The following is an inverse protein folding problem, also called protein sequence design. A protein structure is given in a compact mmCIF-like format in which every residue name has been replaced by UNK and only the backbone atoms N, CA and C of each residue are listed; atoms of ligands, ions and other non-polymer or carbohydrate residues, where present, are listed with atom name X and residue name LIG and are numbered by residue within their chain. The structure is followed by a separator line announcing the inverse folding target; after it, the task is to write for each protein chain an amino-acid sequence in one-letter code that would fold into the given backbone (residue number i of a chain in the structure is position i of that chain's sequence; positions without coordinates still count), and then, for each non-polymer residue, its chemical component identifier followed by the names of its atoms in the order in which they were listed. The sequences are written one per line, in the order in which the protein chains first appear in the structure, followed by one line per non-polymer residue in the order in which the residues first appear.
data_IF_973014493990
#
_entry.id   IF_973014493990
#
_cell.length_a   1.000
_cell.length_b   1.000
_cell.length_c   1.000
_cell.angle_alpha   90.00
_cell.angle_beta   90.00
_cell.angle_gamma   90.00
#
_symmetry.space_group_name_H-M   'P 1'
#
loop_
_entity.id
_entity.type
_entity.pdbx_description
1 polymer ?
#
# COMPACT_ATOMS: atom_id res chain seq x y z
N UNK A 1 3.90 -15.84 15.75
CA UNK A 1 3.70 -16.42 14.73
C UNK A 1 3.54 -15.72 13.60
N UNK A 2 4.77 -15.25 12.65
CA UNK A 2 4.97 -14.29 11.56
C UNK A 2 4.33 -14.77 10.12
N UNK A 3 3.80 -14.11 8.88
CA UNK A 3 4.21 -14.67 7.71
C UNK A 3 5.42 -15.01 7.53
N UNK A 4 6.61 -14.75 8.03
CA UNK A 4 8.04 -15.11 7.27
C UNK A 4 8.07 -16.76 8.10
N UNK A 5 8.26 -16.80 8.99
CA UNK A 5 7.77 -18.37 9.73
C UNK A 5 6.98 -19.13 8.67
N UNK A 6 6.10 -18.93 8.61
CA UNK A 6 4.89 -19.80 7.96
C UNK A 6 5.65 -19.81 6.26
N UNK A 7 5.96 -18.70 5.86
CA UNK A 7 6.35 -18.77 4.54
C UNK A 7 7.43 -19.46 4.35
N UNK A 8 8.23 -19.84 5.36
CA UNK A 8 9.78 -20.49 4.74
C UNK A 8 8.95 -22.24 4.98
N UNK A 9 8.27 -22.63 5.94
CA UNK A 9 8.31 -23.53 6.04
C UNK A 9 7.14 -23.98 4.70
N UNK A 10 6.49 -22.87 3.94
CA UNK A 10 5.62 -23.67 2.81
C UNK A 10 6.43 -23.62 1.78
N UNK A 11 7.27 -22.93 1.59
CA UNK A 11 8.41 -22.61 0.40
C UNK A 11 9.16 -23.69 0.59
N UNK A 12 9.56 -24.14 1.69
CA UNK A 12 10.47 -25.53 2.26
C UNK A 12 9.87 -26.69 1.71
N UNK A 13 8.71 -26.75 1.48
CA UNK A 13 7.62 -27.84 1.14
C UNK A 13 8.56 -28.73 -0.30
N UNK A 14 8.62 -29.97 0.00
CA UNK A 14 9.52 -30.63 -0.92
C UNK A 14 8.26 -30.14 -2.60
N UNK A 15 7.05 -30.45 -2.60
CA UNK A 15 6.62 -30.67 -3.57
C UNK A 15 5.95 -29.34 -4.19
N UNK A 16 5.91 -29.47 -5.44
CA UNK A 16 5.58 -27.42 -6.46
C UNK A 16 4.23 -27.35 -5.63
N UNK A 17 4.09 -26.50 -5.02
CA UNK A 17 2.53 -25.25 -5.05
C UNK A 17 3.07 -23.79 -5.06
N UNK A 18 1.84 -22.86 -5.64
CA UNK A 18 1.63 -21.75 -5.64
C UNK A 18 1.47 -21.53 -4.22
N UNK A 19 1.85 -20.36 -3.81
CA UNK A 19 1.20 -19.47 -2.68
C UNK A 19 0.87 -18.21 -3.33
N UNK A 20 -0.35 -17.92 -2.27
CA UNK A 20 -0.70 -16.26 -2.07
C UNK A 20 -0.50 -16.06 -0.81
N UNK A 21 0.20 -14.76 -0.44
CA UNK A 21 0.11 -14.59 0.49
C UNK A 21 -0.59 -13.26 1.11
N UNK A 22 -1.24 -13.20 2.24
CA UNK A 22 -2.00 -11.86 2.47
C UNK A 22 -0.64 -10.81 2.27
N UNK A 23 -0.96 -9.26 2.68
CA UNK A 23 -0.29 -8.24 2.87
C UNK A 23 -0.49 -7.79 4.19
N UNK A 24 0.74 -7.22 4.38
CA UNK A 24 1.91 -7.06 3.95
C UNK A 24 2.74 -8.24 3.82
N UNK A 25 3.89 -8.93 3.01
CA UNK A 25 5.00 -10.20 2.81
C UNK A 25 5.13 -10.08 4.24
N UNK A 26 5.90 -9.14 5.07
CA UNK A 26 6.49 -9.42 6.27
C UNK A 26 6.46 -8.08 6.65
N UNK A 27 6.85 -7.82 8.24
CA UNK A 27 6.80 -6.33 8.72
C UNK A 27 7.91 -5.72 8.79
N UNK A 28 9.45 -6.52 8.55
CA UNK A 28 10.60 -6.05 8.38
C UNK A 28 11.29 -6.60 6.91
N UNK A 29 12.13 -5.29 6.37
CA UNK A 29 13.13 -5.66 5.34
C UNK A 29 13.69 -7.10 5.46
N UNK A 30 14.73 -7.80 6.35
CA UNK A 30 15.22 -9.04 6.57
C UNK A 30 14.59 -9.37 6.11
N UNK A 31 12.92 -9.72 6.71
CA UNK A 31 12.14 -10.91 6.75
C UNK A 31 11.76 -11.25 5.42
N UNK A 32 11.19 -9.91 4.39
CA UNK A 32 10.95 -9.89 3.12
C UNK A 32 12.29 -10.05 2.56
N UNK A 33 13.28 -9.87 2.68
CA UNK A 33 14.44 -10.26 1.76
C UNK A 33 14.58 -12.04 1.85
N UNK A 34 14.64 -12.67 3.03
CA UNK A 34 14.53 -14.21 3.37
C UNK A 34 13.61 -15.26 2.49
N UNK A 35 12.32 -14.31 2.39
CA UNK A 35 11.00 -15.31 2.01
C UNK A 35 11.41 -14.98 0.47
N UNK A 36 11.85 -13.87 -0.24
CA UNK A 36 12.13 -13.42 -1.39
C UNK A 36 12.97 -14.37 -1.96
N UNK A 37 14.57 -14.73 -1.25
CA UNK A 37 15.99 -15.17 -1.44
C UNK A 37 14.95 -17.05 -1.56
N UNK A 38 14.16 -17.27 -0.49
CA UNK A 38 13.73 -18.60 -0.31
C UNK A 38 12.50 -18.77 -1.85
N UNK A 39 12.18 -18.07 -2.04
CA UNK A 39 11.27 -18.20 -3.50
C UNK A 39 11.72 -18.37 -4.36
N UNK A 40 12.83 -17.25 -4.86
CA UNK A 40 13.77 -17.66 -5.89
C UNK A 40 14.59 -18.78 -6.72
N UNK A 41 14.47 -19.71 -5.32
CA UNK A 41 15.43 -20.89 -5.58
C UNK A 41 14.31 -22.28 -5.72
N UNK A 42 12.98 -21.50 -5.98
CA UNK A 42 11.58 -22.40 -6.40
C UNK A 42 11.33 -21.76 -7.39
N UNK A 43 11.89 -22.71 -8.66
CA UNK A 43 11.41 -21.75 -9.94
C UNK A 43 10.05 -22.71 -10.55
N UNK A 44 9.85 -23.32 -9.89
CA UNK A 44 8.75 -24.42 -9.95
C UNK A 44 7.41 -23.89 -9.71
N UNK A 45 7.80 -22.76 -8.02
CA UNK A 45 6.65 -22.05 -7.46
C UNK A 45 6.36 -21.03 -8.10
N UNK A 46 5.29 -20.07 -7.98
CA UNK A 46 4.71 -18.85 -8.04
C UNK A 46 4.81 -18.63 -6.64
N UNK A 47 5.39 -17.76 -5.92
CA UNK A 47 4.71 -16.48 -5.02
C UNK A 47 4.23 -15.20 -5.09
N UNK A 48 2.96 -15.15 -4.64
CA UNK A 48 2.08 -13.60 -5.07
C UNK A 48 1.99 -12.80 -3.15
N UNK A 49 2.08 -12.02 -3.69
CA UNK A 49 1.28 -11.00 -2.59
C UNK A 49 0.18 -10.59 -2.86
N UNK A 50 -1.14 -10.93 -2.02
CA UNK A 50 -2.40 -10.46 -2.22
C UNK A 50 -2.70 -9.14 -1.94
N UNK A 51 -2.19 -8.19 -3.07
CA UNK A 51 -2.75 -6.25 -3.76
C UNK A 51 -3.35 -6.62 -4.09
N UNK A 52 -5.12 -6.68 -3.61
CA UNK A 52 -6.39 -6.80 -4.14
C UNK A 52 -6.52 -5.25 -4.54
N UNK A 53 -5.78 -4.12 -4.08
CA UNK A 53 -6.05 -2.78 -5.06
C UNK A 53 -5.76 -3.25 -6.26
N UNK A 54 -5.04 -3.84 -6.97
CA UNK A 54 -4.85 -4.01 -8.11
C UNK A 54 -6.20 -4.50 -9.28
N UNK A 55 -6.88 -5.13 -8.43
CA UNK A 55 -7.71 -5.63 -9.18
C UNK A 55 -9.21 -4.90 -8.98
N UNK A 56 -9.57 -3.95 -8.05
CA UNK A 56 -10.73 -3.18 -7.48
C UNK A 56 -10.91 -2.40 -8.94
N UNK A 57 -12.41 -2.73 -9.56
CA UNK A 57 -12.69 -2.27 -11.05
C UNK A 57 -12.54 -1.01 -11.41
N UNK A 58 -12.38 0.26 -10.59
CA UNK A 58 -12.23 1.57 -11.16
C UNK A 58 -10.73 1.49 -10.69
N UNK A 59 -9.51 0.75 -10.16
CA UNK A 59 -8.24 0.74 -10.29
C UNK A 59 -7.89 0.38 -11.47
N UNK A 60 -8.45 -0.66 -11.42
CA UNK A 60 -7.82 -1.50 -12.81
C UNK A 60 -8.05 -1.38 -14.01
N UNK A 61 -9.57 0.05 -14.14
CA UNK A 61 -9.97 0.74 -15.43
C UNK A 61 -8.67 1.72 -15.28
N UNK A 62 -8.45 2.26 -14.30
CA UNK A 62 -6.96 3.03 -14.24
C UNK A 62 -5.58 2.68 -14.57
N UNK A 63 -5.82 2.17 -14.24
CA UNK A 63 -4.23 1.11 -14.61
C UNK A 63 -4.18 0.90 -16.16
N UNK A 64 -5.29 0.31 -16.72
CA UNK A 64 -5.25 0.48 -17.98
C UNK A 64 -5.55 1.93 -19.09
N UNK A 65 -6.25 2.37 -18.30
CA UNK A 65 -5.84 4.14 -18.77
C UNK A 65 -4.24 4.55 -18.96
N UNK A 66 -3.76 3.87 -17.86
CA UNK A 66 -2.37 4.54 -18.17
C UNK A 66 -1.07 3.75 -18.82
N UNK A 67 -1.37 2.42 -18.87
CA UNK A 67 -0.50 1.56 -19.49
C UNK A 67 -1.20 1.56 -21.31
N UNK A 68 -2.49 2.13 -21.69
CA UNK A 68 -2.67 2.41 -22.99
C UNK A 68 -2.01 3.85 -23.32
N UNK A 69 -0.82 4.45 -22.55
CA UNK A 69 -0.83 5.80 -23.15
C UNK A 69 -1.66 7.07 -22.87
N UNK A 70 -2.82 6.68 -22.74
CA UNK A 70 -3.81 8.02 -22.80
C UNK A 70 -3.63 9.09 -21.49
N UNK A 71 -2.36 9.08 -21.04
CA UNK A 71 -1.61 10.28 -20.34
C UNK A 71 -0.48 10.87 -20.73
N UNK A 72 0.08 9.77 -21.59
CA UNK A 72 1.53 10.62 -22.08
C UNK A 72 2.48 9.71 -21.12
N UNK A 73 3.67 10.58 -20.64
CA UNK A 73 3.95 10.15 -19.62
C UNK A 73 3.51 10.62 -18.48
N UNK A 74 3.52 9.57 -17.60
CA UNK A 74 3.45 9.80 -15.96
C UNK A 74 4.06 10.97 -15.63
N UNK A 75 3.81 11.87 -14.63
CA UNK A 75 4.56 12.86 -14.11
C UNK A 75 4.48 12.90 -12.09
N UNK A 76 3.01 12.99 -12.15
CA UNK A 76 2.32 12.85 -10.75
C UNK A 76 1.45 11.96 -10.19
N UNK A 77 1.51 10.93 -9.29
CA UNK A 77 0.61 10.29 -8.64
C UNK A 77 0.00 10.90 -7.57
N UNK A 78 -1.14 10.93 -7.36
CA UNK A 78 -1.46 11.50 -5.51
C UNK A 78 -2.77 10.55 -5.08
N UNK A 79 -2.70 10.11 -3.98
CA UNK A 79 -3.50 9.29 -3.48
C UNK A 79 -3.78 10.07 -2.16
N UNK A 80 -4.75 9.86 -1.73
CA UNK A 80 -5.65 10.40 -0.66
C UNK A 80 -6.42 9.23 0.23
N UNK A 81 -5.74 9.21 1.36
CA UNK A 81 -6.83 7.99 2.10
C UNK A 81 -7.52 8.69 3.81
N UNK A 82 -8.61 9.04 3.72
CA UNK A 82 -9.29 9.35 4.32
C UNK A 82 -10.70 8.58 5.07
N UNK A 83 -10.07 7.76 6.19
CA UNK A 83 -11.31 7.21 6.66
C UNK A 83 -11.18 6.98 7.60
N UNK A 84 -12.32 6.30 8.54
CA UNK A 84 -12.51 6.02 9.95
C UNK A 84 -10.95 4.99 10.33
N UNK A 85 -11.05 4.94 11.72
CA UNK A 85 -10.11 4.07 11.98
C UNK A 85 -9.46 2.29 11.82
N UNK A 86 -8.65 1.92 12.37
CA UNK A 86 -8.61 0.48 12.24
C UNK A 86 -9.82 0.01 12.84
N UNK A 87 -10.45 -1.02 12.12
CA UNK A 87 -11.34 -1.82 13.09
C UNK A 87 -10.42 -2.37 14.60
N UNK A 88 -11.77 -3.22 15.00
CA UNK A 88 -11.36 -4.06 16.13
C UNK A 88 -10.85 -5.13 15.73
N UNK A 89 -9.49 -6.13 16.21
CA UNK A 89 -9.23 -7.05 15.72
C UNK A 89 -8.87 -7.94 17.45
N UNK A 90 -8.60 -9.33 17.47
CA UNK A 90 -8.47 -10.09 18.03
C UNK A 90 -7.38 -9.54 18.64
N UNK A 91 -7.34 -9.45 20.02
CA UNK A 91 -6.72 -8.74 21.21
C UNK A 91 -5.90 -7.27 20.61
N UNK A 92 -6.43 -6.57 19.37
CA UNK A 92 -6.22 -5.22 19.13
C UNK A 92 -4.31 -5.63 18.39
N UNK A 93 -4.04 -6.77 18.01
CA UNK A 93 -2.80 -6.72 17.97
C UNK A 93 -2.34 -5.79 17.06
N UNK A 94 -2.61 -5.54 16.30
CA UNK A 94 -2.33 -4.37 14.87
C UNK A 94 -1.99 -3.12 15.28
N UNK A 95 -2.75 -2.81 16.52
CA UNK A 95 -1.75 -1.13 17.43
C UNK A 95 -0.83 -1.16 17.22
N UNK A 96 0.21 -2.30 17.23
CA UNK A 96 1.72 -2.14 17.77
C UNK A 96 2.57 -2.46 16.15
N UNK A 97 3.26 -1.27 16.09
CA UNK A 97 4.15 -1.36 14.98
C UNK A 97 5.24 -3.13 15.24
N UNK A 98 5.29 -3.41 16.12
CA UNK A 98 6.15 -4.64 15.99
C UNK A 98 5.17 -5.89 15.88
N UNK A 99 4.17 -5.92 15.48
CA UNK A 99 3.29 -6.35 15.04
C UNK A 99 3.05 -6.42 13.20
N UNK A 100 2.15 -5.41 13.57
CA UNK A 100 1.73 -5.02 11.91
C UNK A 100 2.73 -4.49 10.79
N UNK A 101 3.75 -3.69 11.23
CA UNK A 101 4.79 -3.02 10.32
C UNK A 101 4.00 -1.24 10.80
N UNK A 102 3.31 -1.23 11.47
CA UNK A 102 2.32 0.07 11.19
C UNK A 102 1.31 0.67 9.95
N UNK A 103 0.72 1.84 10.28
CA UNK A 103 -0.11 1.86 9.45
C UNK A 103 0.38 2.09 8.02
N UNK A 104 1.72 2.54 7.63
CA UNK A 104 2.27 2.93 6.73
C UNK A 104 2.54 1.20 5.35
N UNK A 105 3.06 0.55 6.92
CA UNK A 105 2.97 -0.87 6.13
C UNK A 105 2.04 -1.70 6.11
N UNK A 106 1.52 -1.83 7.19
CA UNK A 106 -0.04 -2.97 6.93
C UNK A 106 -1.02 -2.32 5.95
N UNK A 107 -1.77 -1.28 5.89
CA UNK A 107 -2.45 -0.46 5.36
C UNK A 107 -2.07 0.14 4.29
N UNK A 108 -1.00 0.99 4.11
CA UNK A 108 -0.61 2.15 2.42
C UNK A 108 0.52 1.26 1.81
N UNK A 109 0.81 0.12 2.04
CA UNK A 109 1.28 -1.04 1.16
C UNK A 109 0.67 -0.94 -0.17
N UNK A 110 -0.70 -0.98 0.13
CA UNK A 110 -1.31 -0.77 -1.76
C UNK A 110 -1.26 0.84 -2.53
N UNK A 111 -1.17 1.76 -1.57
CA UNK A 111 -0.76 2.53 -2.15
C UNK A 111 0.44 2.90 -2.96
N UNK A 112 1.78 2.69 -1.91
CA UNK A 112 2.87 2.79 -2.44
C UNK A 112 3.04 1.85 -3.62
N UNK A 113 2.69 0.16 -3.83
CA UNK A 113 2.40 -0.56 -4.53
C UNK A 113 1.75 -0.07 -6.15
N UNK A 114 0.58 0.59 -6.02
CA UNK A 114 -0.25 1.50 -7.03
C UNK A 114 0.49 2.81 -7.58
N UNK A 115 1.46 3.24 -6.51
CA UNK A 115 2.55 4.54 -7.57
C UNK A 115 3.53 3.91 -8.41
N UNK A 116 3.76 3.02 -7.50
CA UNK A 116 4.88 2.23 -8.53
C UNK A 116 4.21 1.65 -9.66
N UNK A 117 3.10 1.11 -9.69
CA UNK A 117 2.51 0.74 -11.04
C UNK A 117 1.67 1.32 -11.81
N UNK A 118 1.75 2.86 -11.51
CA UNK A 118 1.14 3.94 -12.72
C UNK A 118 1.95 4.64 -12.51
N UNK A 119 3.48 4.89 -11.95
CA UNK A 119 4.67 5.10 -12.21
C UNK A 119 5.69 4.58 -13.55
N UNK A 120 5.39 3.29 -13.64
CA UNK A 120 6.03 2.15 -14.05
C UNK A 120 7.69 2.65 -13.96
N UNK A 121 7.99 2.44 -12.59
CA UNK A 121 9.27 2.85 -12.82
C UNK A 121 9.68 2.94 -10.89
N UNK A 122 10.98 2.52 -10.37
CA UNK A 122 11.43 2.46 -9.08
C UNK A 122 11.45 3.61 -8.36
N UNK A 123 10.89 3.55 -6.79
CA UNK A 123 10.92 4.61 -5.97
C UNK A 123 12.85 4.65 -5.54
N UNK A 124 13.40 6.41 -5.88
CA UNK A 124 14.72 6.49 -5.74
C UNK A 124 14.94 7.68 -4.14
N UNK A 125 14.03 8.10 -3.58
CA UNK A 125 13.75 8.88 -2.17
C UNK A 125 12.58 8.78 -2.00
N UNK A 126 12.39 9.42 -0.51
CA UNK A 126 11.20 9.12 0.16
C UNK A 126 11.47 10.72 1.21
N UNK A 127 10.28 11.48 1.37
CA UNK A 127 10.19 12.26 2.20
C UNK A 127 8.93 12.08 3.29
N UNK A 128 8.88 11.87 4.32
CA UNK A 128 7.62 11.50 4.66
C UNK A 128 7.56 12.57 6.51
N UNK A 129 6.27 12.63 7.08
CA UNK A 129 6.29 13.14 7.89
C UNK A 129 4.94 12.71 8.33
N UNK A 130 4.82 12.08 9.62
CA UNK A 130 3.33 11.53 10.36
C UNK A 130 3.38 11.21 12.10
N UNK A 131 2.30 11.37 12.71
CA UNK A 131 2.04 11.24 14.05
C UNK A 131 0.44 10.37 14.58
N UNK A 132 0.76 10.26 15.87
CA UNK A 132 -0.48 9.81 16.31
C UNK A 132 -1.11 11.14 17.15
N UNK A 133 -2.38 11.31 16.30
CA UNK A 133 -2.83 12.83 17.07
C UNK A 133 -4.06 12.37 17.87
N UNK A 134 -4.59 11.76 17.61
CA UNK A 134 -6.19 11.13 18.01
C UNK A 134 -6.50 10.06 18.59
N UNK A 135 -6.31 8.50 17.53
CA UNK A 135 -6.74 7.22 17.92
C UNK A 135 -5.70 6.52 18.81
N UNK A 136 -6.74 5.75 19.57
CA UNK A 136 -6.24 5.31 20.56
C UNK A 136 -5.36 5.41 21.29
N UNK A 137 -5.04 6.62 21.90
CA UNK A 137 -4.12 7.29 22.82
C UNK A 137 -4.15 7.05 23.80
N UNK A 138 -5.77 6.81 24.78
CA UNK A 138 -6.07 5.94 25.78
C UNK A 138 -6.10 4.95 25.90
N UNK A 139 -6.15 3.81 25.18
CA UNK A 139 -5.60 2.65 25.13
C UNK A 139 -4.12 1.55 25.48
N UNK A 140 -4.63 0.84 26.77
CA UNK A 140 -3.17 0.25 27.26
C UNK A 140 -3.70 -1.35 27.25
N UNK A 141 -2.64 -2.21 26.58
CA UNK A 141 -2.27 -3.09 26.81
C UNK A 141 -1.70 -3.77 27.43
N UNK A 142 -1.41 -4.84 28.42
CA UNK A 142 -0.29 -5.30 29.03
C UNK A 142 1.14 -4.41 29.31
N UNK A 143 0.12 -2.78 29.91
CA UNK A 143 1.11 -1.99 30.24
C UNK A 143 1.67 -1.22 29.13
N UNK A 144 1.32 -1.54 27.62
CA UNK A 144 1.90 -0.65 26.63
C UNK A 144 0.79 -0.01 26.01
N UNK A 145 0.85 1.03 25.44
CA UNK A 145 -0.06 2.19 24.99
C UNK A 145 0.36 2.05 23.29
N UNK A 146 -0.65 1.81 22.32
CA UNK A 146 -0.33 1.96 20.93
C UNK A 146 0.42 2.93 20.45
N UNK A 147 1.00 2.38 19.13
CA UNK A 147 2.44 3.31 18.74
C UNK A 147 2.06 3.42 17.22
N UNK A 148 1.18 3.01 16.52
CA UNK A 148 0.23 3.40 15.23
C UNK A 148 0.40 4.83 15.29
N UNK A 149 0.91 5.40 13.69
CA UNK A 149 0.33 6.86 13.53
C UNK A 149 -0.97 6.41 12.80
N UNK A 150 -1.95 7.30 12.79
CA UNK A 150 -3.21 7.91 12.18
C UNK A 150 -3.55 8.47 11.55
N UNK A 151 -2.15 9.63 11.17
CA UNK A 151 -2.10 10.71 9.95
C UNK A 151 -0.57 10.75 9.01
N UNK A 152 -0.10 10.61 8.05
CA UNK A 152 0.86 11.42 7.61
C UNK A 152 0.80 11.44 6.22
N UNK A 153 1.85 12.65 5.66
CA UNK A 153 1.87 13.13 4.23
C UNK A 153 3.58 12.00 3.74
N UNK A 154 3.39 11.86 2.78
CA UNK A 154 4.69 10.89 2.05
C UNK A 154 4.60 11.26 0.77
N UNK A 155 6.00 12.07 0.38
CA UNK A 155 6.17 12.02 -1.00
C UNK A 155 7.47 11.08 -1.51
N UNK A 156 7.48 10.21 -3.09
CA UNK A 156 7.94 9.03 -3.15
C UNK A 156 8.56 9.83 -4.59
N UNK A 157 9.55 9.39 -4.43
CA UNK A 157 10.33 10.36 -6.07
C UNK A 157 10.77 8.40 -6.90
N UNK A 158 10.68 8.92 -8.32
CA UNK A 158 10.66 7.44 -8.73
C UNK A 158 12.48 8.01 -9.55
N UNK A 159 12.86 6.81 -10.34
CA UNK A 159 13.98 6.92 -11.19
C UNK A 159 13.56 7.52 -12.55
N UNK A 160 12.72 7.50 -13.17
CA UNK A 160 11.97 8.21 -14.37
C UNK A 160 11.57 9.33 -13.89
N UNK A 161 11.72 10.04 -13.08
CA UNK A 161 11.79 11.99 -12.73
C UNK A 161 9.99 12.17 -12.29
N UNK A 162 9.31 10.63 -12.23
CA UNK A 162 7.35 11.09 -11.88
C UNK A 162 7.34 11.16 -10.24
N UNK A 163 6.88 11.29 -9.65
CA UNK A 163 6.21 11.71 -8.63
C UNK A 163 4.94 11.66 -7.59
N UNK A 164 5.10 11.07 -6.34
CA UNK A 164 4.15 10.12 -5.84
C UNK A 164 4.00 10.84 -4.77
N UNK A 165 2.29 11.21 -4.18
CA UNK A 165 1.98 11.51 -2.95
C UNK A 165 1.08 10.58 -2.19
N UNK A 166 1.43 10.39 -0.61
CA UNK A 166 0.17 10.24 0.00
C UNK A 166 -0.05 10.81 0.92
N UNK A 167 -1.44 11.22 1.34
CA UNK A 167 -2.03 11.77 2.00
C UNK A 167 -3.17 10.94 2.80
N UNK A 168 -2.74 10.55 3.98
CA UNK A 168 -3.35 9.64 4.60
C UNK A 168 -3.80 10.57 6.10
N UNK A 169 -5.53 10.13 6.60
CA UNK A 169 -5.35 10.65 7.78
C UNK A 169 -6.44 9.33 8.30
N UNK A 170 -6.78 8.69 8.82
CA UNK A 170 -7.36 7.84 10.00
C UNK A 170 -8.38 7.97 10.87
N UNK A 171 -8.79 9.44 11.10
CA UNK A 171 -9.84 9.72 12.07
C UNK A 171 -10.67 10.43 11.36
N UNK A 172 -10.71 10.09 9.88
CA UNK A 172 -11.78 11.25 9.31
C UNK A 172 -13.16 10.68 8.84
N UNK A 173 -13.99 10.20 9.66
CA UNK A 173 -15.07 9.57 9.85
C UNK A 173 -15.81 11.06 9.20
N UNK A 174 -16.93 9.99 8.49
CA UNK A 174 -18.02 11.45 7.30
C UNK A 174 -17.18 11.86 6.09
N UNK A 175 -15.90 11.23 5.81
CA UNK A 175 -15.48 11.60 4.73
C UNK A 175 -16.51 10.76 3.40
N UNK A 176 -16.71 11.55 2.44
CA UNK A 176 -17.91 11.16 1.33
C UNK A 176 -16.91 10.23 0.69
N UNK A 177 -16.04 10.76 0.16
CA UNK A 177 -14.82 9.53 -0.75
C UNK A 177 -13.85 9.19 0.76
N UNK A 178 -13.76 7.68 0.79
CA UNK A 178 -12.74 7.44 1.95
C UNK A 178 -11.39 7.54 0.93
N UNK A 179 -11.34 7.06 -0.23
CA UNK A 179 -9.82 7.06 -1.30
C UNK A 179 -9.78 8.10 -2.51
N UNK A 180 -9.18 8.88 -2.96
CA UNK A 180 -9.14 8.99 -4.09
C UNK A 180 -7.89 9.08 -4.79
N UNK A 181 -7.46 8.58 -5.99
CA UNK A 181 -6.40 8.64 -6.80
C UNK A 181 -6.21 9.47 -7.75
N UNK A 182 -5.61 10.01 -7.99
CA UNK A 182 -5.22 10.68 -9.34
C UNK A 182 -3.81 10.96 -9.87
N UNK A 183 -3.76 10.51 -11.04
CA UNK A 183 -2.84 10.46 -12.08
C UNK A 183 -2.31 11.15 -13.15
N UNK A 184 -1.52 12.19 -13.48
CA UNK A 184 -1.22 12.73 -14.19
C UNK A 184 -0.15 12.69 -14.71
N UNK A 185 -0.13 13.07 -16.30
CA UNK A 185 0.99 12.90 -17.22
C UNK A 185 1.17 13.79 -17.66
N UNK A 186 1.91 14.42 -19.08
CA UNK A 186 2.14 15.43 -19.94
C UNK A 186 1.38 16.14 -20.65
N UNK A 187 0.48 15.17 -21.01
CA UNK A 187 -0.48 15.18 -22.14
C UNK A 187 -2.21 15.12 -21.60
N UNK A 188 -2.82 15.18 -20.38
CA UNK A 188 -3.71 14.64 -19.60
C UNK A 188 -3.73 14.10 -17.94
N UNK A 189 -4.65 14.40 -17.70
CA UNK A 189 -5.45 14.31 -16.15
C UNK A 189 -5.98 12.72 -16.00
N UNK A 190 -6.21 12.13 -15.27
CA UNK A 190 -7.19 11.31 -14.41
C UNK A 190 -7.37 11.32 -13.45
N UNK A 191 -8.73 10.89 -12.97
CA UNK A 191 -9.10 10.82 -11.41
C UNK A 191 -10.14 10.17 -10.92
N UNK A 192 -9.78 9.06 -10.08
CA UNK A 192 -10.58 7.82 -9.47
C UNK A 192 -11.02 8.30 -8.41
N UNK A 193 -12.08 7.91 -7.56
CA UNK A 193 -13.35 7.91 -6.52
C UNK A 193 -13.67 6.33 -6.68
N UNK A 194 -13.77 5.78 -5.22
CA UNK A 194 -14.96 4.66 -5.06
C UNK A 194 -16.00 4.81 -5.42
N UNK A 195 -16.45 4.56 -7.12
CA UNK A 195 -18.05 5.06 -7.62
C UNK A 195 -17.93 5.52 -8.76
N UNK A 196 -17.55 6.05 -9.07
CA UNK A 196 -17.17 7.23 -10.48
C UNK A 196 -15.68 7.54 -11.14
N UNK A 197 -15.48 6.96 -12.13
CA UNK A 197 -14.10 7.50 -12.81
C UNK A 197 -14.37 8.80 -13.62
N UNK A 198 -13.88 10.08 -13.03
CA UNK A 198 -13.95 11.26 -13.48
C UNK A 198 -13.21 11.53 -14.44
N UNK A 199 -13.50 11.84 -15.39
CA UNK A 199 -12.27 12.47 -16.73
C UNK A 199 -12.59 13.94 -16.62
N UNK A 200 -11.57 14.78 -16.07
CA UNK A 200 -10.78 15.83 -16.55
C UNK A 200 -10.02 15.98 -17.44
N UNK A 201 -10.24 16.64 -18.45
CA UNK A 201 -9.39 17.02 -19.50
C UNK A 201 -8.87 18.21 -18.57
N UNK A 202 -7.28 18.42 -18.84
CA UNK A 202 -6.50 20.12 -18.75
C UNK A 202 -7.21 20.72 -19.73
N UNK A 203 -7.83 21.63 -19.18
CA UNK A 203 -7.73 23.00 -20.48
C UNK A 203 -6.64 23.92 -20.39
#
# INVERSE_FOLDING_TARGET
MTHCEILMDIIGYPKPHHVLVEKPLCTTVQDCQKVIEAAKQRPDILVQVGLEYRYMPPVAKLIDIVKNGTLGQVRMVAIREHRFPFLVKVNNWNRFNCNSGGTLVEKCCHFFDLMRLFADANPVRVMASGAIDVNHKDEVYDGKVPDIIDNAYVIVEFDNGSRGMLDLCMFAEGSRNEQEISVVGDIGKKFGNRGRLLFLRAL
#
